data_IF_979547187782
#
_entry.id   IF_979547187782
#
_cell.length_a   1.000
_cell.length_b   1.000
_cell.length_c   1.000
_cell.angle_alpha   90.00
_cell.angle_beta   90.00
_cell.angle_gamma   90.00
#
_symmetry.space_group_name_H-M   'P 1'
#
loop_
_entity.id
_entity.type
_entity.pdbx_description
1 polymer ?
#
# COMPACT_ATOMS: atom_id res chain seq x y z
N UNK A 1 -14.03 12.21 13.98
CA UNK A 1 -14.07 11.24 14.94
C UNK A 1 -12.84 9.59 15.03
N UNK A 2 -11.74 10.32 14.78
CA UNK A 2 -10.97 8.78 14.67
C UNK A 2 -10.36 8.95 15.55
N UNK A 3 -10.18 9.11 16.35
CA UNK A 3 -9.45 8.74 18.05
C UNK A 3 -9.95 7.04 18.13
N UNK A 4 -8.40 6.04 18.46
CA UNK A 4 -8.63 5.02 18.88
C UNK A 4 -8.73 4.69 20.35
N UNK A 5 -8.48 5.92 20.98
CA UNK A 5 -9.34 6.43 22.55
C UNK A 5 -10.87 6.18 22.61
N UNK A 6 -11.30 6.93 21.81
CA UNK A 6 -12.87 7.07 22.02
C UNK A 6 -13.60 6.10 21.86
N UNK A 7 -13.01 4.77 20.37
CA UNK A 7 -13.37 3.24 20.06
C UNK A 7 -13.56 2.76 21.24
N UNK A 8 -11.90 2.88 22.40
CA UNK A 8 -11.73 2.04 23.76
C UNK A 8 -12.59 2.04 24.79
N UNK A 9 -13.00 3.46 24.45
CA UNK A 9 -13.97 4.38 25.87
C UNK A 9 -15.37 3.66 25.18
N UNK A 10 -15.71 3.96 24.40
CA UNK A 10 -17.31 3.73 23.94
C UNK A 10 -17.52 2.23 23.49
N UNK A 11 -16.35 1.00 23.28
CA UNK A 11 -16.27 -0.30 23.26
C UNK A 11 -16.58 -0.77 24.65
N UNK A 12 -16.09 -0.30 25.66
CA UNK A 12 -15.89 -0.83 27.13
C UNK A 12 -17.08 -0.28 28.28
N UNK A 13 -17.67 1.09 27.64
CA UNK A 13 -19.19 1.29 28.23
C UNK A 13 -19.92 0.42 27.40
N UNK A 14 -20.39 0.46 26.65
CA UNK A 14 -21.55 -0.22 25.74
C UNK A 14 -20.89 -2.22 26.23
N UNK A 15 -19.95 -2.52 26.22
CA UNK A 15 -20.11 -3.95 27.09
C UNK A 15 -20.33 -3.91 28.07
N UNK A 16 -20.21 -2.81 29.46
CA UNK A 16 -20.40 -3.03 30.34
C UNK A 16 -21.70 -2.95 30.69
N UNK A 17 -22.50 -2.02 30.19
CA UNK A 17 -24.27 -1.84 29.94
C UNK A 17 -24.52 -2.72 29.65
N UNK A 18 -24.80 -3.66 28.59
CA UNK A 18 -24.94 -4.55 28.11
C UNK A 18 -24.39 -5.71 29.16
N UNK A 19 -23.69 -6.25 29.63
CA UNK A 19 -23.38 -6.88 30.80
C UNK A 19 -24.19 -6.69 32.05
N UNK A 20 -24.21 -5.38 32.38
CA UNK A 20 -25.20 -5.17 33.56
C UNK A 20 -26.35 -5.44 33.46
N UNK A 21 -27.21 -4.89 32.64
CA UNK A 21 -28.66 -5.27 31.88
C UNK A 21 -28.94 -6.98 31.68
N UNK A 22 -27.76 -7.55 31.22
CA UNK A 22 -28.19 -8.89 31.16
C UNK A 22 -27.81 -9.52 31.52
N UNK A 23 -27.23 -9.15 32.79
CA UNK A 23 -26.72 -10.13 34.30
C UNK A 23 -27.35 -11.69 34.75
N UNK A 24 -29.05 -11.75 34.50
CA UNK A 24 -29.15 -12.66 34.84
C UNK A 24 -29.73 -13.53 33.56
N UNK A 25 -28.97 -13.17 32.30
CA UNK A 25 -28.95 -13.87 31.29
C UNK A 25 -27.83 -14.33 30.35
N UNK A 26 -26.78 -15.19 31.13
CA UNK A 26 -25.89 -15.23 30.66
C UNK A 26 -25.10 -15.76 29.05
N UNK A 27 -26.10 -16.21 28.30
CA UNK A 27 -26.10 -16.46 26.81
C UNK A 27 -26.51 -15.33 26.15
N UNK A 28 -27.31 -14.43 26.78
CA UNK A 28 -27.79 -13.45 26.20
C UNK A 28 -26.44 -12.46 26.05
N UNK A 29 -25.64 -11.78 27.59
CA UNK A 29 -24.84 -11.25 27.51
C UNK A 29 -23.60 -11.67 26.62
N UNK A 30 -23.40 -12.88 26.35
CA UNK A 30 -22.30 -13.32 25.52
C UNK A 30 -22.71 -12.86 24.35
N UNK A 31 -23.53 -12.97 23.78
CA UNK A 31 -24.28 -12.74 22.29
C UNK A 31 -24.17 -11.38 22.21
N UNK A 32 -24.46 -10.51 23.01
CA UNK A 32 -24.68 -9.46 23.03
C UNK A 32 -23.54 -8.56 23.30
N UNK A 33 -22.72 -8.83 23.92
CA UNK A 33 -21.23 -8.56 23.94
C UNK A 33 -20.16 -8.91 22.30
N UNK A 34 -20.60 -10.08 21.87
CA UNK A 34 -20.23 -10.50 20.65
C UNK A 34 -20.80 -9.29 19.19
N UNK A 35 -22.05 -9.27 19.57
CA UNK A 35 -22.57 -8.24 18.83
C UNK A 35 -22.30 -6.93 18.68
N UNK A 36 -21.83 -6.26 19.90
CA UNK A 36 -21.66 -4.99 19.83
C UNK A 36 -19.67 -4.96 19.81
N UNK A 37 -18.79 -6.16 19.98
CA UNK A 37 -17.86 -6.31 19.31
C UNK A 37 -17.60 -6.63 17.97
N UNK A 38 -18.45 -6.73 16.98
CA UNK A 38 -18.56 -6.72 15.61
C UNK A 38 -19.16 -5.65 14.91
N UNK A 39 -20.17 -4.89 15.91
CA UNK A 39 -20.39 -3.86 15.23
C UNK A 39 -19.25 -2.56 15.68
N UNK A 40 -18.66 -2.26 16.74
CA UNK A 40 -17.50 -1.67 16.84
C UNK A 40 -16.34 -1.55 15.48
N UNK A 41 -15.99 -3.08 15.60
CA UNK A 41 -14.79 -3.51 14.86
C UNK A 41 -15.35 -3.04 12.91
N UNK A 42 -16.46 -3.33 12.68
CA UNK A 42 -16.92 -3.28 11.53
C UNK A 42 -17.15 -1.79 10.87
N UNK A 43 -17.52 -1.03 11.80
CA UNK A 43 -17.98 0.65 11.84
C UNK A 43 -16.98 1.56 12.28
N UNK A 44 -16.22 1.13 13.20
CA UNK A 44 -15.33 2.15 13.56
C UNK A 44 -13.81 1.58 13.23
N UNK A 45 -13.53 0.66 13.89
CA UNK A 45 -12.54 -0.19 13.45
C UNK A 45 -11.77 -0.26 12.86
N UNK A 46 -12.55 -1.01 11.40
CA UNK A 46 -12.10 -1.30 10.08
C UNK A 46 -11.64 -0.16 9.40
N UNK A 47 -12.30 0.75 9.43
CA UNK A 47 -12.30 2.19 8.61
C UNK A 47 -10.94 3.08 9.31
N UNK A 48 -10.83 2.60 10.46
CA UNK A 48 -9.57 3.65 11.19
C UNK A 48 -8.18 3.10 10.62
N UNK A 49 -8.47 1.92 10.68
CA UNK A 49 -7.13 1.13 9.97
C UNK A 49 -7.09 1.24 8.28
N UNK A 50 -7.66 1.16 8.03
CA UNK A 50 -7.64 1.41 6.19
C UNK A 50 -6.78 1.85 5.42
N UNK A 51 -6.03 2.93 5.90
CA UNK A 51 -5.35 3.72 5.25
C UNK A 51 -3.55 2.92 5.74
N UNK A 52 -3.48 1.86 6.51
CA UNK A 52 -2.28 1.03 7.21
C UNK A 52 -2.53 -0.17 6.32
N UNK A 53 -4.01 -0.70 5.66
CA UNK A 53 -4.10 -2.11 4.91
C UNK A 53 -4.29 -1.89 3.65
N UNK A 54 -4.54 -0.65 3.10
CA UNK A 54 -5.11 -0.33 1.59
C UNK A 54 -3.52 -0.06 1.11
N UNK A 55 -3.38 0.06 -0.08
CA UNK A 55 -2.59 0.98 -0.96
C UNK A 55 -3.19 2.38 -1.64
N UNK A 56 -4.52 2.73 -1.15
CA UNK A 56 -4.91 3.80 -1.40
C UNK A 56 -4.36 5.06 -1.24
N UNK A 57 -4.14 5.22 -0.34
CA UNK A 57 -3.31 6.65 0.18
C UNK A 57 -2.16 6.57 -0.33
N UNK A 58 -0.83 5.46 -0.86
CA UNK A 58 -0.17 5.73 -1.53
C UNK A 58 0.33 5.62 -3.07
N UNK A 59 -0.99 5.38 -3.37
CA UNK A 59 -1.40 5.24 -4.69
C UNK A 59 -1.62 6.76 -5.01
N UNK A 60 -3.13 7.53 -4.37
CA UNK A 60 -2.96 8.64 -4.40
C UNK A 60 -1.97 9.51 -4.58
N UNK A 61 -1.40 9.22 -3.64
CA UNK A 61 0.25 10.30 -3.14
C UNK A 61 0.89 10.42 -4.64
N UNK A 62 1.17 8.87 -5.01
CA UNK A 62 2.33 8.40 -6.31
C UNK A 62 1.63 9.47 -7.54
N UNK A 63 0.00 9.51 -7.65
CA UNK A 63 -0.64 9.87 -9.06
C UNK A 63 -0.77 11.35 -8.44
N UNK A 64 -1.05 11.98 -7.59
CA UNK A 64 -0.57 13.50 -7.40
C UNK A 64 1.24 14.01 -8.09
N UNK A 65 1.97 13.25 -7.95
CA UNK A 65 3.23 13.66 -7.79
C UNK A 65 3.62 13.21 -9.36
N UNK A 66 3.42 12.53 -10.38
CA UNK A 66 3.67 11.78 -11.54
C UNK A 66 2.63 12.48 -12.25
N UNK A 67 3.27 13.34 -13.48
CA UNK A 67 2.98 13.81 -14.71
C UNK A 67 1.90 12.57 -15.81
N UNK A 68 1.09 13.13 -16.63
CA UNK A 68 0.18 12.28 -17.00
C UNK A 68 0.60 11.26 -18.38
N UNK A 69 2.31 11.76 -18.79
CA UNK A 69 3.00 11.26 -19.49
C UNK A 69 4.11 10.11 -18.58
N UNK A 70 3.94 9.93 -17.50
CA UNK A 70 4.92 9.22 -16.43
C UNK A 70 4.29 8.04 -16.28
N UNK A 71 5.41 7.21 -16.63
CA UNK A 71 5.84 5.56 -16.68
C UNK A 71 5.75 5.51 -15.30
N UNK A 72 4.76 4.66 -14.20
CA UNK A 72 5.12 3.78 -12.97
C UNK A 72 5.45 2.56 -12.56
N UNK A 73 6.08 1.99 -12.71
CA UNK A 73 6.94 0.51 -11.99
C UNK A 73 6.07 0.03 -10.70
N UNK A 74 5.84 -0.72 -10.38
CA UNK A 74 5.66 -1.12 -9.14
C UNK A 74 6.08 -2.23 -8.56
N UNK A 75 7.15 -2.14 -7.62
CA UNK A 75 7.91 -3.54 -7.37
C UNK A 75 6.82 -4.24 -5.99
N UNK A 76 7.04 -4.79 -5.29
CA UNK A 76 6.48 -5.72 -4.43
C UNK A 76 4.81 -5.68 -4.55
N UNK A 77 4.24 -6.02 -5.56
CA UNK A 77 3.47 -6.04 -6.55
C UNK A 77 2.27 -7.02 -5.61
N UNK A 78 1.06 -6.33 -5.46
CA UNK A 78 0.28 -6.95 -4.58
C UNK A 78 -1.32 -6.60 -5.93
N UNK A 79 -2.18 -7.16 -6.10
CA UNK A 79 -3.35 -7.20 -7.05
C UNK A 79 -4.41 -5.74 -6.48
N UNK A 80 -4.13 -5.81 -4.86
CA UNK A 80 -4.48 -4.40 -4.49
C UNK A 80 -4.57 -3.48 -5.30
N UNK A 81 -3.31 -3.11 -5.59
CA UNK A 81 -2.52 -2.11 -5.93
C UNK A 81 -3.58 -1.34 -7.28
N UNK A 82 -4.16 -2.36 -8.13
CA UNK A 82 -4.92 -2.19 -8.94
C UNK A 82 -6.46 -1.31 -9.33
N UNK A 83 -6.41 -1.93 -8.11
CA UNK A 83 -8.43 -0.97 -7.85
C UNK A 83 -7.85 0.26 -7.68
N UNK A 84 -6.90 0.90 -6.94
CA UNK A 84 -6.58 2.48 -7.10
C UNK A 84 -5.68 3.00 -8.08
N UNK A 85 -5.39 2.06 -9.43
CA UNK A 85 -4.58 2.79 -10.05
C UNK A 85 -5.53 3.50 -10.94
N UNK A 86 -5.09 4.91 -10.70
CA UNK A 86 -5.09 6.29 -12.05
C UNK A 86 -5.16 6.34 -13.23
N UNK A 87 -3.58 4.98 -13.70
CA UNK A 87 -3.28 5.39 -14.63
C UNK A 87 -2.41 4.28 -15.08
N UNK A 88 -2.47 4.08 -16.16
CA UNK A 88 -1.55 2.89 -16.75
C UNK A 88 0.00 2.72 -15.63
N UNK A 89 0.29 1.37 -15.44
CA UNK A 89 1.25 1.04 -14.37
C UNK A 89 1.65 -0.07 -15.13
N UNK A 90 2.85 0.07 -14.63
CA UNK A 90 4.00 -1.61 -14.89
C UNK A 90 4.51 -2.05 -13.57
N UNK A 91 4.52 -3.64 -13.76
CA UNK A 91 4.47 -4.66 -12.20
C UNK A 91 5.05 -5.39 -12.85
N UNK A 92 6.06 -5.85 -11.39
CA UNK A 92 6.73 -7.52 -12.11
C UNK A 92 5.24 -8.39 -11.13
N UNK A 93 5.37 -10.05 -11.71
CA UNK A 93 4.33 -10.89 -11.53
C UNK A 93 4.27 -10.96 -9.91
N UNK A 94 2.99 -11.25 -9.55
CA UNK A 94 2.69 -11.62 -8.23
C UNK A 94 3.47 -13.07 -7.73
N UNK A 95 4.14 -12.91 -6.45
CA UNK A 95 5.00 -14.11 -6.45
C UNK A 95 6.22 -14.28 -6.94
N UNK A 96 6.80 -13.22 -8.14
CA UNK A 96 8.26 -13.17 -7.99
C UNK A 96 8.85 -13.10 -7.06
N UNK A 97 10.01 -13.82 -6.93
CA UNK A 97 11.42 -13.28 -5.81
C UNK A 97 11.32 -11.95 -5.91
N UNK A 98 11.53 -11.56 -4.74
CA UNK A 98 12.08 -10.26 -4.61
C UNK A 98 13.15 -9.67 -4.32
N UNK A 99 14.42 -10.73 -4.62
CA UNK A 99 15.68 -10.56 -4.83
C UNK A 99 16.10 -10.09 -6.20
N UNK A 100 15.37 -10.12 -7.28
CA UNK A 100 16.11 -9.69 -8.85
C UNK A 100 15.17 -8.17 -8.61
N UNK A 101 14.10 -7.87 -8.27
CA UNK A 101 13.21 -6.70 -8.37
C UNK A 101 14.43 -5.28 -8.54
N UNK A 102 15.02 -5.20 -7.39
CA UNK A 102 15.35 -4.34 -7.59
C UNK A 102 16.88 -3.61 -8.37
N UNK A 103 17.05 -4.44 -9.22
CA UNK A 103 18.40 -4.25 -10.15
C UNK A 103 17.42 -3.85 -11.70
N UNK A 104 16.53 -5.21 -11.72
CA UNK A 104 15.58 -4.89 -12.81
C UNK A 104 14.48 -3.59 -12.52
N UNK A 105 14.61 -3.14 -11.30
CA UNK A 105 13.73 -2.14 -11.68
C UNK A 105 14.53 -0.59 -11.76
N UNK A 106 15.87 -0.61 -11.30
CA UNK A 106 16.85 0.03 -11.89
C UNK A 106 17.38 0.14 -13.10
N UNK A 107 17.54 -0.78 -13.72
CA UNK A 107 17.72 -0.95 -15.15
C UNK A 107 16.99 -0.48 -16.35
N UNK A 108 15.50 -0.53 -15.81
CA UNK A 108 13.95 -0.37 -16.04
C UNK A 108 13.69 1.77 -15.87
N UNK A 109 13.93 2.20 -15.01
CA UNK A 109 13.79 3.02 -14.53
C UNK A 109 15.01 3.84 -15.36
N UNK A 110 16.42 3.40 -15.68
CA UNK A 110 16.88 3.92 -16.36
C UNK A 110 16.72 4.10 -17.98
N UNK A 111 16.19 3.25 -18.63
CA UNK A 111 15.97 2.95 -19.73
C UNK A 111 15.24 4.73 -20.35
N UNK A 112 14.42 5.11 -19.32
CA UNK A 112 13.33 6.11 -20.03
C UNK A 112 13.78 7.19 -18.51
N UNK A 113 14.37 8.00 -18.39
CA UNK A 113 15.24 8.71 -16.93
C UNK A 113 14.06 9.49 -16.58
N UNK A 114 13.82 10.25 -17.85
CA UNK A 114 12.60 11.35 -17.54
C UNK A 114 11.52 11.33 -16.88
N UNK A 115 10.87 10.01 -17.65
CA UNK A 115 9.31 9.87 -17.49
C UNK A 115 9.76 8.89 -16.53
N UNK A 116 10.26 7.99 -16.24
CA UNK A 116 9.72 6.57 -15.62
C UNK A 116 10.08 6.56 -13.82
N UNK A 117 9.29 6.28 -13.06
CA UNK A 117 9.17 5.83 -11.86
C UNK A 117 9.13 5.11 -11.18
N UNK A 118 9.62 4.48 -10.12
CA UNK A 118 9.91 3.69 -9.20
C UNK A 118 8.96 3.31 -8.06
N UNK A 119 7.83 2.64 -7.72
CA UNK A 119 6.74 2.70 -6.64
C UNK A 119 7.61 1.38 -5.72
N UNK A 120 7.91 1.43 -4.56
CA UNK A 120 8.14 0.03 -3.58
C UNK A 120 8.29 1.01 -2.05
N UNK A 121 8.44 -0.75 -1.54
CA UNK A 121 9.07 -0.46 -0.10
C UNK A 121 10.37 0.07 0.05
N UNK A 122 10.88 0.85 1.09
CA UNK A 122 12.29 1.42 1.02
C UNK A 122 13.38 0.56 1.56
N UNK A 123 12.89 -0.66 2.28
CA UNK A 123 14.13 -1.55 2.37
C UNK A 123 14.33 -2.39 1.54
N UNK A 124 13.17 -3.14 0.58
CA UNK A 124 13.28 -3.44 -0.59
C UNK A 124 14.26 -3.08 -1.45
N UNK A 125 14.16 -2.13 -2.33
CA UNK A 125 15.33 -1.47 -3.02
C UNK A 125 16.10 -0.86 -2.61
N UNK A 126 16.70 -0.86 -1.20
CA UNK A 126 17.98 -0.35 -0.56
C UNK A 126 18.95 -1.11 -1.57
N UNK A 127 19.20 -2.05 -2.26
CA UNK A 127 19.94 -2.68 -2.80
C UNK A 127 20.58 -1.56 -3.71
N UNK A 128 20.00 -1.24 -4.82
CA UNK A 128 19.90 -0.38 -5.79
C UNK A 128 19.19 0.76 -5.50
N UNK A 129 18.75 1.71 -4.62
CA UNK A 129 18.21 2.91 -4.81
C UNK A 129 18.70 3.59 -3.41
N UNK A 130 19.38 4.69 -3.39
CA UNK A 130 19.05 5.40 -2.25
C UNK A 130 17.91 6.30 -1.58
N UNK A 131 18.21 6.00 -0.09
CA UNK A 131 17.06 5.88 0.27
C UNK A 131 16.19 7.33 0.32
N UNK A 132 17.62 8.14 0.90
CA UNK A 132 17.49 9.78 1.14
C UNK A 132 16.92 10.75 -0.18
N UNK A 133 16.98 9.80 -1.30
CA UNK A 133 16.59 10.42 -2.54
C UNK A 133 15.14 9.92 -2.86
N UNK A 134 14.53 9.18 -2.41
CA UNK A 134 13.03 8.40 -2.08
C UNK A 134 12.65 9.31 -2.01
N UNK A 135 11.28 9.77 -2.46
CA UNK A 135 9.56 10.63 -2.03
C UNK A 135 9.13 9.55 -1.04
N UNK A 136 8.97 9.85 0.08
CA UNK A 136 7.89 9.33 0.72
C UNK A 136 6.64 8.75 0.84
N UNK A 137 5.99 8.38 0.34
CA UNK A 137 4.49 8.16 0.45
C UNK A 137 3.69 7.78 1.36
N UNK A 138 4.33 7.18 2.43
CA UNK A 138 3.50 6.43 3.67
C UNK A 138 3.84 5.32 4.42
N UNK A 139 3.06 4.77 5.19
CA UNK A 139 3.52 3.17 5.43
C UNK A 139 2.30 2.22 5.15
N UNK A 140 2.82 1.34 4.33
CA UNK A 140 1.89 -0.09 4.31
C UNK A 140 2.32 -1.20 5.30
N UNK A 141 1.48 -2.17 5.90
CA UNK A 141 1.78 -3.38 6.60
C UNK A 141 3.09 -3.30 7.25
N UNK A 142 3.69 -1.92 8.02
CA UNK A 142 4.96 -1.59 8.60
C UNK A 142 6.06 -1.37 7.60
N UNK A 143 6.05 -1.51 6.55
CA UNK A 143 6.74 -1.06 5.42
C UNK A 143 6.90 0.31 4.82
N UNK A 144 7.90 1.49 4.56
CA UNK A 144 7.48 2.36 4.56
C UNK A 144 8.01 2.80 2.76
N UNK A 145 7.00 2.95 1.89
CA UNK A 145 7.33 3.41 0.61
C UNK A 145 7.86 4.71 0.07
N UNK A 146 8.37 4.25 -1.23
CA UNK A 146 9.26 5.41 -1.43
C UNK A 146 8.44 5.70 -2.94
N UNK A 147 8.62 6.53 -3.79
CA UNK A 147 8.77 6.70 -4.95
C UNK A 147 10.35 6.95 -5.31
N UNK A 148 10.55 6.59 -6.70
CA UNK A 148 12.36 6.84 -6.89
C UNK A 148 12.07 7.15 -8.30
N UNK A 149 13.07 7.81 -8.89
CA UNK A 149 13.97 8.29 -10.31
C UNK A 149 15.12 7.71 -10.64
N UNK A 150 15.02 7.63 -11.79
CA UNK A 150 16.59 7.37 -11.67
C UNK A 150 17.99 8.18 -11.18
N UNK A 151 17.54 9.06 -10.84
CA UNK A 151 18.77 9.91 -10.16
C UNK A 151 19.01 9.49 -9.01
N UNK A 152 18.08 8.79 -7.99
CA UNK A 152 18.48 7.99 -6.95
C UNK A 152 19.29 6.22 -7.05
N UNK A 153 19.19 6.17 -8.27
CA UNK A 153 19.92 4.57 -8.15
C UNK A 153 21.65 4.67 -7.95
N UNK A 154 21.39 3.83 -7.54
CA UNK A 154 22.95 3.92 -6.65
C UNK A 154 24.03 3.15 -8.13
N UNK A 155 25.33 3.66 -7.71
CA UNK A 155 26.65 3.51 -8.50
C UNK A 155 26.43 1.92 -8.76
N UNK A 156 25.96 0.99 -7.91
CA UNK A 156 26.16 -0.59 -8.06
C UNK A 156 25.40 -1.05 -8.90
N UNK A 157 24.71 -0.17 -9.26
CA UNK A 157 23.23 -0.62 -10.03
C UNK A 157 23.08 -0.07 -11.59
N UNK A 158 23.91 1.20 -11.72
CA UNK A 158 24.02 1.66 -12.92
C UNK A 158 24.30 1.03 -14.26
N UNK A 159 24.71 0.25 -14.07
CA UNK A 159 24.89 -0.93 -14.92
C UNK A 159 24.67 -2.18 -15.45
N UNK A 160 23.49 -1.99 -14.52
CA UNK A 160 22.43 -3.18 -14.52
C UNK A 160 21.70 -3.67 -15.35
N UNK A 161 21.92 -4.77 -16.25
CA UNK A 161 21.24 -5.27 -16.93
C UNK A 161 19.97 -5.65 -16.36
N UNK A 162 18.60 -6.16 -16.87
CA UNK A 162 17.68 -6.60 -16.61
C UNK A 162 17.81 -8.31 -16.89
N UNK A 163 17.56 -8.88 -15.58
CA UNK A 163 17.57 -10.38 -15.68
C UNK A 163 16.34 -11.55 -16.53
N UNK A 164 15.68 -10.33 -17.01
CA UNK A 164 14.39 -10.97 -17.95
C UNK A 164 13.62 -11.20 -16.75
N UNK A 165 13.51 -10.69 -15.67
CA UNK A 165 12.02 -10.81 -14.85
C UNK A 165 11.15 -10.08 -16.03
N UNK A 166 9.71 -10.85 -16.09
CA UNK A 166 8.71 -10.48 -16.34
C UNK A 166 8.11 -9.15 -15.79
N UNK A 167 8.02 -7.93 -16.88
CA UNK A 167 7.27 -6.57 -16.11
C UNK A 167 6.10 -6.78 -17.39
N UNK A 168 5.04 -6.60 -16.58
CA UNK A 168 3.72 -6.39 -17.14
C UNK A 168 2.84 -5.21 -16.96
N UNK A 169 2.31 -4.93 -18.11
CA UNK A 169 1.72 -3.97 -18.13
C UNK A 169 0.42 -3.86 -17.99
N UNK A 170 -0.57 -3.04 -17.29
CA UNK A 170 -2.09 -2.73 -16.98
C UNK A 170 -2.08 -1.23 -17.12
N UNK A 171 -3.47 -1.34 -17.77
CA UNK A 171 -4.09 0.13 -17.80
C UNK A 171 -5.55 -0.38 -17.37
N UNK A 172 -5.90 0.66 -16.45
CA UNK A 172 -7.17 0.63 -15.52
C UNK A 172 -8.30 0.84 -17.24
N UNK A 173 -9.36 0.24 -16.43
CA UNK A 173 -10.37 -0.09 -17.61
C UNK A 173 -11.51 1.65 -18.31
N UNK A 174 -10.84 2.48 -17.47
CA UNK A 174 -11.48 3.59 -17.17
C UNK A 174 -10.59 5.22 -17.80
N UNK A 175 -9.45 3.69 -18.67
CA UNK A 175 -8.87 4.86 -19.52
C UNK A 175 -8.86 4.48 -20.91
N UNK A 176 -9.62 3.26 -20.86
CA UNK A 176 -9.65 2.62 -22.56
C UNK A 176 -11.31 3.02 -23.18
N UNK A 177 -11.76 4.08 -22.42
CA UNK A 177 -13.34 4.29 -22.97
C UNK A 177 -13.14 5.51 -23.59
N UNK A 178 -12.78 6.10 -24.95
CA UNK A 178 -13.23 6.56 -26.46
C UNK A 178 -12.52 6.62 -27.29
#
# INVERSE_FOLDING_TARGET
MDSPVLLALSLGATGLVANWLLRRQPLSAILATLTILWLHYGFWAYPLMNHLRTPQQIMQQAGQRLAPQDELLLTNFREQFLLFADRPLYHFAYLQDDEPQPTDAAAWVQASSAHRWVLGPGDKLRPCFAADKGIALGQRHGDDWFLFRADAVLPACQSAQSSGAGIFYYAPKLLVGE
#
